data_IF_816754071438
#
_entry.id   IF_816754071438
#
_cell.length_a   1.000
_cell.length_b   1.000
_cell.length_c   1.000
_cell.angle_alpha   90.00
_cell.angle_beta   90.00
_cell.angle_gamma   90.00
#
_symmetry.space_group_name_H-M   'P 1'
#
loop_
_entity.id
_entity.type
_entity.pdbx_description
1 polymer ?
#
# COMPACT_ATOMS: atom_id res chain seq x y z
N UNK A 1 -14.13 -35.10 8.99
CA UNK A 1 -13.60 -34.00 8.85
C UNK A 1 -14.30 -32.37 8.85
N UNK A 2 -14.04 -31.64 10.05
CA UNK A 2 -14.75 -30.37 9.02
C UNK A 2 -13.69 -30.01 8.82
N UNK A 3 -13.85 -29.18 7.51
CA UNK A 3 -13.05 -27.75 6.60
C UNK A 3 -13.87 -26.66 6.91
N UNK A 4 -13.38 -26.08 8.15
CA UNK A 4 -13.91 -24.60 7.60
C UNK A 4 -13.00 -23.41 6.61
N UNK A 5 -13.31 -23.17 5.98
CA UNK A 5 -12.91 -22.04 4.69
C UNK A 5 -13.79 -21.06 4.12
N UNK A 6 -13.28 -20.17 3.74
CA UNK A 6 -13.88 -19.21 3.00
C UNK A 6 -14.14 -19.04 1.83
N UNK A 7 -14.79 -19.04 0.73
CA UNK A 7 -15.28 -18.93 0.04
C UNK A 7 -15.59 -17.07 -0.57
N UNK A 8 -14.37 -16.67 -1.92
CA UNK A 8 -14.04 -15.40 -1.93
C UNK A 8 -14.58 -15.17 -3.78
N UNK A 9 -15.25 -14.31 -4.27
CA UNK A 9 -15.33 -13.97 -5.48
C UNK A 9 -13.92 -13.51 -5.99
N UNK A 10 -13.60 -13.80 -7.40
CA UNK A 10 -12.49 -13.45 -7.83
C UNK A 10 -12.79 -12.51 -9.08
N UNK A 11 -11.88 -11.43 -9.25
CA UNK A 11 -12.32 -10.63 -10.66
C UNK A 11 -13.19 -11.58 -11.75
N UNK A 12 -13.04 -12.13 -12.30
CA UNK A 12 -14.00 -12.91 -13.20
C UNK A 12 -15.13 -13.66 -12.43
N UNK A 13 -15.67 -13.59 -11.65
CA UNK A 13 -16.50 -14.49 -11.42
C UNK A 13 -17.86 -13.77 -11.39
N UNK A 14 -18.66 -14.15 -12.40
CA UNK A 14 -19.68 -13.94 -12.83
C UNK A 14 -20.41 -13.58 -11.12
N UNK A 15 -20.15 -13.87 -10.04
CA UNK A 15 -21.36 -13.66 -8.82
C UNK A 15 -19.98 -12.49 -8.21
N UNK A 16 -20.46 -11.21 -7.64
CA UNK A 16 -19.84 -9.98 -6.43
C UNK A 16 -20.54 -10.72 -5.39
N UNK A 17 -20.11 -11.82 -4.76
CA UNK A 17 -21.07 -12.07 -3.20
C UNK A 17 -19.77 -11.68 -2.53
N UNK A 18 -19.95 -10.94 -0.98
CA UNK A 18 -19.37 -11.03 0.03
C UNK A 18 -18.88 -12.55 0.47
N UNK A 19 -17.47 -12.33 0.93
CA UNK A 19 -16.83 -13.68 1.10
C UNK A 19 -17.85 -14.37 1.95
N UNK A 20 -18.30 -15.68 1.98
CA UNK A 20 -18.76 -16.57 2.47
C UNK A 20 -18.02 -17.45 3.51
N UNK A 21 -18.14 -17.52 4.49
CA UNK A 21 -17.66 -18.57 5.69
C UNK A 21 -18.58 -19.67 5.40
N UNK A 22 -17.61 -21.14 5.12
CA UNK A 22 -18.47 -22.07 4.71
C UNK A 22 -17.57 -23.19 5.71
N UNK A 23 -18.65 -23.99 6.49
CA UNK A 23 -18.10 -25.43 7.54
C UNK A 23 -18.61 -26.55 6.24
N UNK A 24 -17.58 -27.55 5.47
CA UNK A 24 -17.95 -28.72 4.61
C UNK A 24 -17.37 -29.61 5.96
N UNK A 25 -18.79 -30.52 5.67
CA UNK A 25 -18.51 -31.97 6.56
C UNK A 25 -18.17 -32.57 5.31
N UNK A 26 -16.75 -33.62 5.66
CA UNK A 26 -16.66 -34.63 4.71
C UNK A 26 -15.52 -35.43 5.54
N UNK A 27 -15.17 -36.41 4.71
CA UNK A 27 -13.91 -37.29 5.36
C UNK A 27 -12.40 -37.11 4.53
N UNK A 28 -11.42 -36.92 5.55
CA UNK A 28 -10.56 -37.05 5.05
C UNK A 28 -10.00 -37.68 4.10
N UNK A 29 -9.34 -36.80 3.05
CA UNK A 29 -9.28 -37.41 1.97
C UNK A 29 -10.37 -37.12 0.26
N UNK A 30 -11.28 -36.81 0.66
CA UNK A 30 -12.40 -36.24 -0.32
C UNK A 30 -11.55 -35.62 -1.79
N UNK A 31 -12.29 -36.22 -2.49
CA UNK A 31 -11.73 -35.25 -3.84
C UNK A 31 -11.98 -33.98 -3.64
N UNK A 32 -11.50 -33.32 -4.12
CA UNK A 32 -12.00 -31.18 -4.72
C UNK A 32 -12.95 -31.07 -6.02
N UNK A 33 -13.09 -32.22 -6.61
CA UNK A 33 -14.43 -32.18 -7.38
C UNK A 33 -15.09 -32.44 -6.71
N UNK A 34 -15.58 -33.07 -5.83
CA UNK A 34 -16.84 -33.32 -5.14
C UNK A 34 -17.15 -31.92 -4.18
N UNK A 35 -16.55 -31.38 -3.86
CA UNK A 35 -16.48 -30.30 -2.97
C UNK A 35 -16.83 -29.05 -4.20
N UNK A 36 -16.34 -29.23 -5.14
CA UNK A 36 -16.50 -28.15 -6.39
C UNK A 36 -18.24 -28.31 -6.58
N UNK A 37 -18.45 -29.23 -6.85
CA UNK A 37 -20.35 -29.75 -7.72
C UNK A 37 -20.75 -28.90 -6.43
N UNK A 38 -20.71 -29.07 -5.14
CA UNK A 38 -21.77 -28.93 -4.06
C UNK A 38 -21.14 -26.82 -3.91
N UNK A 39 -20.02 -26.61 -4.18
CA UNK A 39 -20.54 -24.72 -4.80
C UNK A 39 -20.81 -24.41 -5.94
N UNK A 40 -20.43 -25.19 -6.92
CA UNK A 40 -21.41 -24.88 -7.91
C UNK A 40 -23.05 -25.07 -8.11
N UNK A 41 -23.35 -26.39 -7.31
CA UNK A 41 -24.70 -26.27 -7.11
C UNK A 41 -25.59 -25.23 -6.30
N UNK A 42 -24.90 -25.29 -5.16
CA UNK A 42 -25.18 -24.68 -4.40
C UNK A 42 -25.08 -22.74 -3.86
N UNK A 43 -24.10 -22.58 -4.62
CA UNK A 43 -23.58 -20.69 -4.95
C UNK A 43 -23.41 -20.54 -6.08
N UNK A 44 -23.47 -21.51 -7.52
CA UNK A 44 -23.41 -21.28 -8.97
C UNK A 44 -22.24 -20.92 -8.93
N UNK A 45 -21.13 -21.45 -7.99
CA UNK A 45 -19.77 -21.13 -8.32
C UNK A 45 -19.42 -21.71 -9.49
N UNK A 46 -18.08 -20.81 -10.44
CA UNK A 46 -17.80 -21.22 -11.62
C UNK A 46 -16.27 -21.80 -10.96
N UNK A 47 -15.32 -21.44 -12.31
CA UNK A 47 -14.45 -22.54 -11.88
C UNK A 47 -13.45 -22.18 -10.11
N UNK A 48 -13.54 -22.86 -9.35
CA UNK A 48 -13.03 -22.88 -7.83
C UNK A 48 -11.44 -22.46 -8.27
N UNK A 49 -10.22 -22.65 -7.46
CA UNK A 49 -9.28 -22.47 -7.14
C UNK A 49 -8.28 -22.27 -5.57
N UNK A 50 -8.15 -23.25 -5.08
CA UNK A 50 -7.18 -23.36 -3.67
C UNK A 50 -6.00 -22.79 -4.20
N UNK A 51 -5.01 -21.94 -3.12
CA UNK A 51 -3.86 -21.03 -3.95
C UNK A 51 -3.62 -21.16 -4.88
N UNK A 52 -4.70 -20.94 -6.13
CA UNK A 52 -4.32 -21.27 -7.48
C UNK A 52 -4.31 -22.07 -8.33
N UNK A 53 -4.09 -23.04 -7.67
CA UNK A 53 -4.59 -24.82 -7.71
C UNK A 53 -6.29 -25.05 -7.98
N UNK A 54 -6.76 -25.77 -8.90
CA UNK A 54 -7.52 -26.09 -9.53
C UNK A 54 -8.15 -27.00 -8.10
N UNK A 55 -9.32 -26.72 -7.41
CA UNK A 55 -10.41 -27.38 -6.56
C UNK A 55 -10.24 -28.74 -6.67
N UNK A 56 -10.40 -28.84 -8.50
CA UNK A 56 -11.05 -30.67 -8.79
C UNK A 56 -9.82 -31.24 -8.46
N UNK A 57 -8.26 -30.50 -8.48
CA UNK A 57 -7.43 -31.88 -8.70
C UNK A 57 -6.53 -32.00 -6.96
N UNK A 58 -7.26 -31.58 -5.92
CA UNK A 58 -6.88 -31.37 -4.93
C UNK A 58 -7.70 -32.03 -4.15
N UNK A 59 -6.76 -32.68 -2.58
CA UNK A 59 -7.78 -34.14 -1.75
C UNK A 59 -7.62 -33.11 -0.44
N UNK A 60 -8.86 -33.09 0.47
CA UNK A 60 -9.55 -32.34 1.56
C UNK A 60 -8.46 -33.23 2.72
N UNK A 61 -7.62 -32.32 3.71
CA UNK A 61 -6.81 -32.42 4.24
C UNK A 61 -5.25 -32.79 3.97
N UNK A 62 -5.22 -32.49 2.59
CA UNK A 62 -3.80 -32.11 1.83
C UNK A 62 -3.85 -30.69 1.44
N UNK A 63 -2.21 -30.41 2.03
CA UNK A 63 -2.22 -28.44 1.80
C UNK A 63 -2.34 -28.77 0.17
N UNK A 64 -2.81 -27.51 -0.41
CA UNK A 64 -3.65 -26.52 0.01
C UNK A 64 -4.89 -26.74 0.25
N UNK A 65 -5.52 -27.39 0.49
CA UNK A 65 -6.89 -27.87 0.67
C UNK A 65 -7.39 -28.23 1.91
N UNK A 66 -6.85 -27.62 3.19
CA UNK A 66 -6.41 -27.85 4.79
C UNK A 66 -7.23 -26.92 5.50
N UNK A 67 -7.73 -27.27 6.89
CA UNK A 67 -8.51 -25.82 7.71
C UNK A 67 -8.21 -24.72 7.28
N UNK A 68 -9.05 -23.49 7.42
CA UNK A 68 -9.05 -22.12 6.73
C UNK A 68 -8.42 -21.95 5.34
N UNK A 69 -8.55 -23.41 4.80
CA UNK A 69 -8.32 -23.11 3.29
C UNK A 69 -9.10 -21.79 2.58
N UNK A 70 -8.71 -21.31 1.84
CA UNK A 70 -9.54 -19.88 0.94
C UNK A 70 -9.41 -20.36 -0.34
N UNK A 71 -11.05 -20.49 -0.83
CA UNK A 71 -11.45 -20.64 -1.75
C UNK A 71 -11.76 -19.79 -2.95
N UNK A 72 -10.94 -19.75 -4.34
CA UNK A 72 -11.22 -18.07 -4.77
C UNK A 72 -12.01 -19.06 -6.41
N UNK A 73 -13.46 -18.34 -6.41
CA UNK A 73 -14.33 -18.31 -7.58
C UNK A 73 -13.59 -17.66 -8.94
N UNK A 74 -12.85 -18.23 -9.29
CA UNK A 74 -12.39 -17.67 -10.96
C UNK A 74 -13.44 -17.75 -12.23
N UNK A 75 -14.64 -17.58 -11.66
CA UNK A 75 -15.59 -18.01 -12.83
C UNK A 75 -15.67 -18.95 -14.09
N UNK A 76 -15.96 -18.56 -15.06
CA UNK A 76 -15.64 -19.15 -16.48
C UNK A 76 -14.34 -19.24 -16.90
N UNK A 77 -13.58 -18.78 -16.60
CA UNK A 77 -11.94 -18.88 -17.31
C UNK A 77 -11.89 -20.35 -17.45
N UNK A 78 -11.32 -20.93 -18.46
CA UNK A 78 -10.85 -22.67 -18.77
C UNK A 78 -9.28 -22.12 -18.25
N UNK A 79 -9.24 -23.27 -17.44
CA UNK A 79 -7.87 -23.66 -17.21
C UNK A 79 -6.66 -24.14 -18.16
N UNK A 80 -7.86 -24.49 -19.25
CA UNK A 80 -6.86 -25.11 -20.51
C UNK A 80 -6.37 -23.84 -21.54
N UNK A 81 -5.56 -23.07 -20.62
CA UNK A 81 -3.99 -22.83 -21.26
C UNK A 81 -3.10 -22.23 -20.39
N UNK A 82 -2.15 -23.30 -19.96
CA UNK A 82 -0.87 -22.78 -19.58
C UNK A 82 -0.15 -22.10 -20.58
N UNK A 83 0.36 -20.56 -20.14
CA UNK A 83 0.29 -19.99 -21.67
C UNK A 83 1.83 -20.96 -21.78
N UNK A 84 1.92 -21.29 -22.97
CA UNK A 84 3.16 -22.36 -23.34
C UNK A 84 3.96 -20.59 -22.82
N UNK A 85 5.38 -21.19 -22.68
CA UNK A 85 6.46 -20.18 -22.27
C UNK A 85 7.35 -19.81 -23.25
N UNK A 86 6.71 -19.03 -24.41
CA UNK A 86 6.96 -18.64 -25.89
C UNK A 86 7.78 -17.74 -24.79
N UNK A 87 9.11 -17.52 -25.16
CA UNK A 87 9.82 -16.18 -24.67
C UNK A 87 9.62 -15.52 -25.35
N UNK A 88 8.49 -14.77 -25.57
CA UNK A 88 8.53 -13.48 -26.21
C UNK A 88 9.17 -12.35 -25.04
N UNK A 89 10.07 -11.74 -25.56
CA UNK A 89 10.98 -10.85 -25.14
C UNK A 89 9.81 -9.83 -23.60
N UNK A 90 10.65 -10.01 -22.47
CA UNK A 90 9.33 -9.26 -22.02
C UNK A 90 9.30 -7.69 -21.76
N UNK A 91 8.55 -7.75 -22.87
CA UNK A 91 7.12 -6.56 -22.81
C UNK A 91 6.88 -6.32 -21.31
N UNK A 92 6.90 -5.59 -20.96
CA UNK A 92 6.90 -4.88 -19.59
C UNK A 92 5.67 -4.35 -19.51
N UNK A 93 4.62 -5.48 -19.53
CA UNK A 93 3.16 -5.12 -19.17
C UNK A 93 2.89 -4.17 -18.40
N UNK A 94 2.21 -2.76 -18.73
CA UNK A 94 1.54 -1.40 -17.81
C UNK A 94 0.58 -1.91 -17.51
N UNK A 95 0.23 -1.31 -15.53
CA UNK A 95 -0.83 -1.80 -15.48
C UNK A 95 -1.69 -0.64 -14.69
N UNK A 96 -2.86 0.00 -14.38
CA UNK A 96 -3.28 0.43 -14.01
C UNK A 96 -3.93 -0.03 -12.51
N UNK A 97 -3.00 0.49 -11.28
CA UNK A 97 -3.15 -0.06 -10.29
C UNK A 97 -4.15 0.16 -9.17
N UNK A 98 -5.36 -0.05 -8.50
CA UNK A 98 -5.97 -0.26 -7.25
C UNK A 98 -5.28 0.56 -5.98
N UNK A 99 -5.22 1.51 -5.93
CA UNK A 99 -4.11 1.55 -4.90
C UNK A 99 -4.83 1.48 -3.49
N UNK A 100 -5.98 2.27 -2.98
CA UNK A 100 -7.07 2.16 -1.94
C UNK A 100 -8.35 2.64 -2.53
N UNK A 101 -9.16 2.17 -1.20
CA UNK A 101 -10.89 2.91 -1.66
C UNK A 101 -11.47 1.44 -2.00
N UNK A 102 -12.25 1.64 -2.53
CA UNK A 102 -13.48 0.48 -2.24
C UNK A 102 -12.80 -0.76 -3.22
N UNK A 103 -12.08 -0.53 -4.43
CA UNK A 103 -11.56 -1.49 -5.09
C UNK A 103 -10.35 -1.79 -5.49
N UNK A 104 -9.88 -1.65 -4.14
CA UNK A 104 -7.95 -1.23 -3.50
C UNK A 104 -7.35 -3.28 -3.70
N UNK A 105 -6.73 -3.04 -4.26
CA UNK A 105 -5.91 -4.44 -4.95
C UNK A 105 -6.57 -4.68 -6.12
N UNK A 106 -7.45 -4.16 -6.95
CA UNK A 106 -7.82 -4.24 -8.18
C UNK A 106 -6.72 -3.97 -9.64
N UNK A 107 -5.83 -4.55 -10.14
CA UNK A 107 -5.05 -4.27 -11.04
C UNK A 107 -5.07 -4.52 -12.60
N UNK A 108 -5.34 -3.79 -13.14
CA UNK A 108 -5.83 -3.73 -14.91
C UNK A 108 -5.01 -3.42 -15.88
N UNK A 109 -4.45 -4.41 -16.92
CA UNK A 109 -3.66 -4.81 -17.59
C UNK A 109 -4.31 -3.25 -18.57
N UNK A 110 -3.10 -2.48 -19.05
CA UNK A 110 -3.09 -1.60 -19.87
C UNK A 110 -2.39 -2.04 -21.27
N UNK A 111 -3.40 -1.67 -22.47
CA UNK A 111 -2.55 -1.74 -23.92
C UNK A 111 -2.96 -0.76 -24.44
N UNK A 112 -2.61 -0.39 -25.87
CA UNK A 112 -2.84 0.70 -26.63
C UNK A 112 -4.45 0.43 -26.69
N UNK A 113 -4.92 1.58 -26.58
CA UNK A 113 -6.87 2.18 -26.61
C UNK A 113 -7.20 2.66 -25.47
N UNK A 114 -8.63 2.61 -25.28
CA UNK A 114 -9.28 3.31 -24.64
C UNK A 114 -10.01 2.21 -23.42
N UNK A 115 -9.60 2.89 -21.96
CA UNK A 115 -10.41 2.55 -20.97
C UNK A 115 -11.47 3.39 -20.08
N UNK A 116 -12.94 3.03 -20.45
CA UNK A 116 -13.47 3.99 -19.14
C UNK A 116 -13.30 3.31 -17.76
N UNK A 117 -13.18 4.44 -16.23
CA UNK A 117 -12.84 4.17 -15.40
C UNK A 117 -14.62 5.09 -14.62
N UNK A 118 -15.13 4.16 -13.74
CA UNK A 118 -16.22 4.58 -13.05
C UNK A 118 -16.82 3.80 -12.25
N UNK A 119 -18.03 4.27 -11.69
CA UNK A 119 -18.69 3.17 -10.87
C UNK A 119 -19.72 2.06 -10.72
N UNK A 120 -19.92 2.39 -12.24
CA UNK A 120 -20.54 0.95 -12.70
C UNK A 120 -20.53 1.08 -14.09
N UNK A 121 -20.66 -0.21 -15.19
CA UNK A 121 -21.17 -0.04 -16.65
C UNK A 121 -19.99 0.15 -17.02
N UNK A 122 -18.79 0.79 -16.61
CA UNK A 122 -17.35 0.86 -17.16
C UNK A 122 -16.13 -0.29 -17.88
N UNK A 123 -15.02 -0.35 -18.06
CA UNK A 123 -14.65 -1.37 -18.33
C UNK A 123 -13.57 -1.64 -17.00
N UNK A 124 -13.17 -0.17 -16.09
CA UNK A 124 -12.73 -0.18 -15.08
C UNK A 124 -13.78 0.03 -14.02
N UNK A 125 -14.05 -1.08 -13.26
CA UNK A 125 -15.60 -0.57 -12.15
C UNK A 125 -14.66 -0.57 -10.88
N UNK A 126 -14.87 0.94 -10.25
CA UNK A 126 -14.80 0.70 -8.86
C UNK A 126 -15.94 1.14 -8.48
N UNK A 127 -16.40 0.57 -7.26
CA UNK A 127 -17.80 0.85 -6.19
C UNK A 127 -17.60 1.38 -5.67
N UNK A 128 -17.16 3.42 -5.62
CA UNK A 128 -16.88 4.36 -5.01
C UNK A 128 -18.51 4.83 -5.05
N UNK A 129 -19.06 5.50 -4.23
CA UNK A 129 -20.14 5.86 -4.49
C UNK A 129 -19.70 7.46 -4.52
N UNK A 130 -18.45 8.23 -4.62
CA UNK A 130 -17.77 9.32 -5.11
C UNK A 130 -17.40 9.39 -6.93
N UNK A 131 -17.54 8.50 -7.00
CA UNK A 131 -17.79 8.03 -8.46
C UNK A 131 -18.87 7.96 -9.34
N UNK A 132 -18.62 9.25 -10.42
CA UNK A 132 -19.81 9.27 -11.61
C UNK A 132 -19.80 7.88 -11.97
N UNK A 133 -20.97 7.14 -12.62
CA UNK A 133 -21.51 5.97 -14.03
C UNK A 133 -19.89 5.71 -14.15
N UNK A 134 -20.00 6.99 -14.95
CA UNK A 134 -18.39 7.15 -15.92
C UNK A 134 -17.98 8.51 -15.63
N UNK A 135 -16.41 8.13 -14.80
CA UNK A 135 -15.87 9.10 -14.29
C UNK A 135 -14.96 9.84 -15.01
N UNK A 136 -13.67 9.01 -15.63
CA UNK A 136 -12.79 8.97 -16.34
C UNK A 136 -12.61 8.39 -17.60
N UNK A 137 -11.65 8.46 -18.37
CA UNK A 137 -10.87 7.98 -19.15
C UNK A 137 -9.35 8.01 -19.38
N UNK A 138 -9.31 6.36 -19.74
CA UNK A 138 -7.51 6.49 -20.13
C UNK A 138 -7.30 6.05 -21.08
N UNK A 139 -6.38 6.85 -21.83
CA UNK A 139 -6.25 6.32 -23.43
C UNK A 139 -4.83 6.46 -23.53
N UNK A 140 -4.48 5.31 -23.67
CA UNK A 140 -3.10 4.45 -24.11
C UNK A 140 -2.45 4.54 -25.68
N UNK A 141 -2.11 5.50 -25.82
CA UNK A 141 -1.42 5.91 -27.50
C UNK A 141 0.37 5.24 -27.54
N UNK A 142 0.86 5.47 -28.59
CA UNK A 142 1.87 4.83 -28.68
C UNK A 142 3.23 5.68 -27.81
N UNK A 143 2.95 6.81 -27.62
CA UNK A 143 4.03 7.90 -26.67
C UNK A 143 4.00 8.36 -25.22
N UNK A 144 2.39 8.55 -25.05
CA UNK A 144 1.75 9.25 -23.58
C UNK A 144 0.21 8.13 -23.57
N UNK A 145 0.02 8.54 -22.37
CA UNK A 145 -0.81 8.05 -21.80
C UNK A 145 -1.97 9.26 -20.62
N UNK A 146 -3.31 9.20 -21.62
CA UNK A 146 -3.72 10.87 -20.92
C UNK A 146 -4.60 10.19 -20.38
N UNK A 147 -5.34 10.60 -19.16
CA UNK A 147 -5.97 10.57 -17.94
C UNK A 147 -7.08 11.80 -18.57
N UNK A 148 -8.34 11.55 -18.63
CA UNK A 148 -9.43 12.50 -19.41
C UNK A 148 -10.56 12.53 -18.22
N UNK A 149 -11.02 13.62 -17.98
CA UNK A 149 -11.99 13.47 -16.55
C UNK A 149 -13.56 13.68 -18.14
N UNK A 150 -14.45 12.78 -17.58
CA UNK A 150 -15.67 12.40 -18.76
C UNK A 150 -17.02 13.70 -17.78
N UNK A 151 -16.29 14.77 -17.16
CA UNK A 151 -17.49 15.69 -16.53
C UNK A 151 -17.98 15.28 -15.32
N UNK A 152 -16.56 14.61 -14.42
CA UNK A 152 -17.51 13.97 -13.28
C UNK A 152 -17.75 14.84 -12.59
N UNK A 153 -19.06 14.61 -11.36
CA UNK A 153 -19.29 15.39 -10.25
C UNK A 153 -18.32 15.77 -9.43
N UNK A 154 -16.95 14.90 -8.84
CA UNK A 154 -16.32 15.38 -7.99
C UNK A 154 -15.29 15.51 -8.84
N UNK A 155 -14.98 15.50 -10.00
CA UNK A 155 -13.82 15.62 -10.61
C UNK A 155 -12.49 14.45 -10.54
N UNK A 156 -11.57 14.96 -11.28
CA UNK A 156 -10.65 13.67 -11.17
C UNK A 156 -9.29 14.73 -11.11
N UNK A 157 -8.24 14.22 -10.02
CA UNK A 157 -6.84 14.44 -9.58
C UNK A 157 -6.08 13.92 -9.67
N UNK A 158 -5.05 14.42 -9.87
CA UNK A 158 -3.20 14.11 -10.58
C UNK A 158 -2.37 14.72 -9.83
N UNK A 159 -1.69 14.52 -9.15
CA UNK A 159 -0.79 14.89 -7.79
C UNK A 159 -1.31 16.30 -7.26
N UNK A 160 -2.78 15.71 -6.48
CA UNK A 160 -3.59 16.83 -5.94
C UNK A 160 -3.88 17.93 -6.72
N UNK A 161 -4.23 18.22 -7.81
CA UNK A 161 -4.39 19.35 -9.07
C UNK A 161 -5.55 18.05 -9.65
N UNK A 162 -6.94 19.22 -9.58
CA UNK A 162 -7.62 18.62 -10.31
C UNK A 162 -7.69 19.10 -12.09
N UNK A 163 -8.20 18.03 -12.94
CA UNK A 163 -7.71 18.05 -14.36
C UNK A 163 -8.81 17.95 -15.09
N UNK A 164 -8.55 18.36 -16.21
CA UNK A 164 -9.75 17.82 -17.44
C UNK A 164 -9.18 16.74 -18.30
N UNK A 165 -7.78 16.76 -19.09
CA UNK A 165 -6.94 16.13 -19.42
C UNK A 165 -5.73 15.88 -18.81
N UNK A 166 -5.01 14.88 -18.76
CA UNK A 166 -3.87 14.93 -18.75
C UNK A 166 -2.71 14.15 -18.72
N UNK A 167 -1.45 14.40 -19.15
CA UNK A 167 -0.54 13.07 -19.46
C UNK A 167 -0.11 12.75 -18.10
N UNK A 168 -0.49 11.18 -18.00
CA UNK A 168 0.33 10.67 -16.67
C UNK A 168 1.22 9.28 -16.80
N UNK A 169 2.04 9.25 -15.86
CA UNK A 169 3.29 8.28 -15.79
C UNK A 169 2.94 7.22 -14.67
N UNK A 170 3.53 6.31 -14.38
CA UNK A 170 3.84 5.38 -13.52
C UNK A 170 4.09 6.04 -12.00
N UNK A 171 5.10 7.92 -12.15
CA UNK A 171 5.04 8.67 -11.06
C UNK A 171 3.66 9.81 -10.45
N UNK A 172 3.01 9.61 -11.24
CA UNK A 172 1.45 9.90 -11.31
C UNK A 172 0.80 9.38 -10.31
N UNK A 173 0.06 10.21 -8.98
CA UNK A 173 -0.89 10.10 -8.23
C UNK A 173 -2.25 10.47 -8.23
N UNK A 174 -2.98 9.42 -8.94
CA UNK A 174 -4.50 9.98 -9.36
C UNK A 174 -5.48 9.38 -8.71
N UNK A 175 -6.35 10.45 -8.55
CA UNK A 175 -7.49 10.21 -7.44
C UNK A 175 -8.66 10.81 -7.89
N UNK A 176 -9.71 9.69 -7.63
CA UNK A 176 -10.99 9.87 -8.59
C UNK A 176 -12.08 9.26 -7.04
N UNK A 177 -12.62 10.01 -6.74
CA UNK A 177 -13.72 10.36 -5.21
C UNK A 177 -12.59 10.01 -3.92
N UNK A 178 -12.75 8.60 -3.28
CA UNK A 178 -12.23 8.23 -2.22
C UNK A 178 -11.12 7.09 -2.61
N UNK A 179 -11.29 6.85 -3.88
CA UNK A 179 -10.29 6.02 -4.79
C UNK A 179 -8.37 6.42 -5.31
N UNK A 180 -7.94 5.97 -4.69
CA UNK A 180 -6.35 6.26 -5.26
C UNK A 180 -6.23 5.31 -6.02
N UNK A 181 -5.04 5.93 -7.36
CA UNK A 181 -4.84 4.72 -8.50
C UNK A 181 -3.13 5.22 -9.27
N UNK A 182 -2.57 4.35 -9.49
CA UNK A 182 -1.33 4.56 -10.11
C UNK A 182 -1.20 3.93 -11.34
N UNK A 183 -0.31 4.22 -12.03
CA UNK A 183 0.02 3.29 -13.09
C UNK A 183 1.86 2.18 -12.85
N UNK A 184 1.59 0.84 -13.23
CA UNK A 184 2.34 0.21 -12.34
C UNK A 184 3.14 -0.72 -13.55
N UNK A 185 4.37 -0.93 -13.77
CA UNK A 185 5.04 -2.48 -14.38
C UNK A 185 4.43 -3.50 -13.91
N UNK A 186 3.93 -4.58 -14.69
CA UNK A 186 3.14 -6.01 -14.06
C UNK A 186 5.46 -6.57 -13.26
N UNK A 187 6.10 -6.44 -14.07
CA UNK A 187 7.46 -7.10 -13.22
C UNK A 187 7.87 -6.10 -12.65
N UNK A 188 7.50 -5.30 -11.72
CA UNK A 188 7.89 -4.07 -10.80
C UNK A 188 9.45 -5.08 -10.04
N UNK A 189 10.41 -4.44 -9.61
CA UNK A 189 11.90 -4.81 -9.29
C UNK A 189 11.76 -5.58 -8.16
N UNK A 190 12.26 -6.92 -7.83
CA UNK A 190 11.99 -7.59 -7.01
C UNK A 190 12.13 -7.72 -5.38
N UNK A 191 12.95 -6.33 -5.46
CA UNK A 191 12.95 -5.76 -3.87
C UNK A 191 11.82 -5.15 -3.66
N UNK A 192 10.93 -4.87 -4.40
CA UNK A 192 9.79 -3.61 -3.96
C UNK A 192 9.10 -3.93 -2.75
N UNK A 193 8.98 -5.25 -2.07
CA UNK A 193 8.32 -6.29 -1.33
C UNK A 193 9.38 -6.84 -0.54
N UNK A 194 10.73 -6.61 -0.05
CA UNK A 194 10.84 -7.61 0.69
C UNK A 194 11.10 -6.50 2.56
N UNK A 195 10.76 -5.76 2.52
CA UNK A 195 10.61 -4.36 3.98
C UNK A 195 9.07 -4.96 3.93
N UNK A 196 8.06 -5.47 3.69
CA UNK A 196 6.47 -5.06 3.66
C UNK A 196 6.25 -5.87 5.10
N UNK A 197 5.54 -5.51 5.78
CA UNK A 197 5.14 -5.77 7.20
C UNK A 197 6.35 -5.05 8.30
N UNK A 198 7.47 -4.42 8.06
CA UNK A 198 8.21 -4.17 8.77
C UNK A 198 8.26 -2.38 9.52
N UNK A 199 8.20 -2.83 10.91
CA UNK A 199 8.32 -1.13 11.29
C UNK A 199 9.00 0.01 10.79
N UNK A 200 8.97 1.20 10.90
CA UNK A 200 9.24 2.60 10.83
C UNK A 200 9.10 3.37 11.90
N UNK A 201 8.74 2.94 12.81
CA UNK A 201 8.65 3.90 14.10
C UNK A 201 9.52 4.94 14.56
N UNK A 202 11.38 4.03 14.18
CA UNK A 202 12.17 4.81 14.88
C UNK A 202 12.56 5.83 13.83
N UNK A 203 12.54 7.15 14.29
CA UNK A 203 13.46 8.37 13.58
C UNK A 203 14.68 8.00 13.30
N UNK A 204 14.47 8.67 11.17
CA UNK A 204 15.77 9.03 10.84
C UNK A 204 16.69 10.07 11.76
N UNK A 205 17.86 9.89 12.74
CA UNK A 205 18.74 10.90 13.18
C UNK A 205 19.73 11.58 12.18
N UNK A 206 19.60 12.84 11.91
CA UNK A 206 20.27 13.96 11.23
C UNK A 206 21.23 14.42 12.22
N UNK A 207 22.60 14.25 12.44
CA UNK A 207 22.90 15.03 13.05
C UNK A 207 23.24 16.01 12.71
N UNK A 208 23.22 17.37 13.42
CA UNK A 208 23.92 18.92 13.04
C UNK A 208 25.39 19.02 13.89
N UNK A 209 25.87 19.61 12.87
CA UNK A 209 27.33 20.09 12.99
C UNK A 209 26.40 21.24 13.44
N UNK A 210 25.96 22.04 14.44
CA UNK A 210 26.01 23.28 15.06
C UNK A 210 26.53 23.73 15.95
N UNK A 211 27.36 24.33 15.88
CA UNK A 211 28.45 25.24 17.14
C UNK A 211 26.93 26.35 17.55
N UNK A 212 26.49 26.08 18.07
CA UNK A 212 25.84 27.08 18.70
C UNK A 212 26.24 28.48 19.29
N UNK A 213 27.14 29.29 18.59
CA UNK A 213 27.48 30.48 19.02
C UNK A 213 26.21 31.40 18.68
N UNK A 214 26.17 32.40 19.83
CA UNK A 214 25.09 33.79 20.15
C UNK A 214 25.64 34.00 18.86
N UNK A 215 24.27 34.49 17.79
CA UNK A 215 24.54 35.14 16.83
C UNK A 215 24.90 36.83 17.28
N UNK A 216 24.51 37.64 18.61
CA UNK A 216 24.36 38.57 19.26
C UNK A 216 25.93 38.75 19.60
N UNK A 217 26.50 37.55 19.55
CA UNK A 217 28.25 37.23 20.24
C UNK A 217 28.51 37.80 19.27
N UNK A 218 28.56 37.05 18.04
CA UNK A 218 29.48 36.95 16.81
C UNK A 218 29.40 38.50 15.74
N UNK A 219 27.94 39.50 16.11
CA UNK A 219 27.83 40.63 15.50
C UNK A 219 28.81 41.77 16.70
N UNK A 220 28.98 41.21 17.84
CA UNK A 220 29.63 42.06 18.29
C UNK A 220 30.78 41.76 18.17
N UNK A 221 30.79 40.95 18.53
CA UNK A 221 32.76 40.19 18.13
C UNK A 221 33.20 41.40 17.03
N UNK A 222 32.79 41.26 15.80
CA UNK A 222 33.04 42.12 14.63
C UNK A 222 32.80 43.04 14.61
N UNK A 223 31.29 44.07 14.98
CA UNK A 223 31.27 45.40 15.24
C UNK A 223 32.08 46.16 16.03
N UNK A 224 32.15 45.72 17.52
CA UNK A 224 32.72 46.28 18.67
C UNK A 224 33.81 46.73 18.14
N UNK A 225 35.33 45.89 17.87
CA UNK A 225 36.25 45.98 17.11
C UNK A 225 36.84 47.31 16.12
N UNK A 226 35.69 47.38 15.21
CA UNK A 226 35.80 48.10 14.09
C UNK A 226 35.06 49.45 14.29
N UNK A 227 34.08 49.89 15.18
CA UNK A 227 33.65 50.98 15.62
C UNK A 227 35.34 51.80 16.61
N UNK A 228 36.12 50.74 17.90
CA UNK A 228 36.61 51.50 18.37
C UNK A 228 37.92 51.72 17.44
N UNK A 229 38.23 50.59 16.39
CA UNK A 229 39.03 51.41 15.40
C UNK A 229 39.28 52.18 14.77
N UNK A 230 37.96 52.76 14.41
CA UNK A 230 37.48 53.76 13.52
C UNK A 230 37.83 54.98 14.74
N UNK A 231 37.28 54.85 15.84
CA UNK A 231 37.72 56.12 16.92
C UNK A 231 39.00 56.36 17.27
N UNK A 232 39.56 54.84 17.26
CA UNK A 232 41.60 55.92 17.63
C UNK A 232 41.81 56.36 16.14
N UNK A 233 41.38 55.56 15.00
CA UNK A 233 42.07 56.23 14.09
C UNK A 233 41.62 58.19 13.71
N UNK A 234 40.54 57.97 14.11
CA UNK A 234 40.12 59.91 14.29
C UNK A 234 40.70 60.45 15.69
N UNK A 235 40.70 59.87 16.05
CA UNK A 235 41.25 60.64 17.29
C UNK A 235 42.99 60.34 17.22
N UNK A 236 43.99 59.83 16.94
CA UNK A 236 45.43 59.43 16.55
C UNK A 236 45.96 60.00 15.13
N UNK A 237 44.53 60.26 14.55
CA UNK A 237 45.28 60.79 13.04
C UNK A 237 46.39 59.19 12.21
N UNK A 238 46.30 58.15 12.82
CA UNK A 238 47.24 57.18 12.25
C UNK A 238 45.99 56.24 11.78
N UNK A 239 46.33 56.49 10.22
CA UNK A 239 45.63 55.30 9.16
C UNK A 239 45.69 54.11 9.45
N UNK A 240 46.71 53.39 10.22
CA UNK A 240 47.44 51.59 10.78
C UNK A 240 46.10 51.14 11.50
N UNK A 241 45.58 51.93 12.48
CA UNK A 241 44.39 51.01 13.15
C UNK A 241 43.73 50.88 12.60
N UNK A 242 43.26 51.47 11.54
CA UNK A 242 41.86 50.95 10.38
C UNK A 242 41.99 49.76 9.91
N UNK A 243 43.39 49.46 9.58
CA UNK A 243 43.90 47.83 9.23
C UNK A 243 43.72 46.93 10.26
N UNK A 244 44.36 47.27 11.21
CA UNK A 244 44.01 46.38 12.61
C UNK A 244 42.53 46.12 12.69
N UNK A 245 41.88 46.86 12.91
CA UNK A 245 40.66 46.32 12.90
C UNK A 245 39.62 46.06 11.92
N UNK A 246 40.28 46.17 10.65
CA UNK A 246 39.65 45.62 9.63
C UNK A 246 40.23 43.90 9.46
N UNK A 247 41.35 43.84 9.91
CA UNK A 247 41.85 42.06 10.08
C UNK A 247 41.22 41.46 11.18
N UNK A 248 40.71 41.88 12.18
CA UNK A 248 40.00 41.36 13.64
C UNK A 248 38.66 40.93 12.98
N UNK A 249 37.84 42.13 12.36
CA UNK A 249 36.64 41.47 11.69
C UNK A 249 36.66 40.71 10.87
N UNK A 250 37.81 40.48 9.55
CA UNK A 250 37.72 39.28 8.74
C UNK A 250 37.92 37.94 9.39
N UNK A 251 38.63 38.06 10.46
CA UNK A 251 38.72 36.70 11.55
C UNK A 251 37.25 36.26 11.76
N UNK A 252 36.19 37.22 12.11
CA UNK A 252 35.21 36.66 12.56
C UNK A 252 34.04 36.28 11.37
N UNK A 253 34.46 37.20 10.32
CA UNK A 253 33.21 37.09 9.07
C UNK A 253 33.85 35.42 8.63
N UNK A 254 34.65 34.56 8.77
CA UNK A 254 34.75 33.42 7.77
C UNK A 254 34.40 32.86 8.79
N UNK A 255 34.03 32.16 10.40
CA UNK A 255 32.70 31.65 11.09
C UNK A 255 31.46 31.91 10.34
N UNK A 256 31.15 32.89 10.15
CA UNK A 256 29.50 33.02 9.81
C UNK A 256 29.23 32.93 8.48
N UNK A 257 30.67 33.10 7.61
CA UNK A 257 30.54 32.34 5.92
C UNK A 257 30.30 30.90 5.80
N UNK A 258 30.98 29.98 6.97
CA UNK A 258 30.66 28.73 7.40
C UNK A 258 29.57 28.46 8.22
N UNK A 259 28.68 29.21 8.42
CA UNK A 259 28.12 28.98 9.01
C UNK A 259 26.66 28.80 8.25
N UNK A 260 26.76 29.83 6.99
CA UNK A 260 25.52 29.59 5.64
C UNK A 260 25.93 28.15 4.84
N UNK A 261 27.03 27.89 5.14
CA UNK A 261 27.14 26.67 4.63
C UNK A 261 26.97 25.17 5.23
N UNK A 262 27.50 25.05 6.71
CA UNK A 262 26.20 24.11 7.33
C UNK A 262 25.16 24.13 7.54
N UNK A 263 24.56 25.57 7.55
CA UNK A 263 23.02 25.41 7.08
C UNK A 263 22.65 24.79 5.79
N UNK A 264 23.16 25.15 4.74
CA UNK A 264 22.59 24.04 3.52
C UNK A 264 23.27 22.51 3.58
N UNK A 265 24.27 22.43 3.91
CA UNK A 265 24.74 21.28 4.22
C UNK A 265 23.06 20.11 4.98
N UNK A 266 23.17 20.69 6.58
CA UNK A 266 21.75 20.36 7.12
C UNK A 266 20.45 20.40 6.43
N UNK A 267 20.59 21.34 5.75
CA UNK A 267 19.12 21.47 5.26
C UNK A 267 19.08 20.34 3.83
N UNK A 268 19.90 19.93 3.38
CA UNK A 268 19.86 18.96 2.26
C UNK A 268 20.09 17.72 2.75
N UNK A 269 20.59 17.44 4.00
CA UNK A 269 20.78 16.44 4.90
C UNK A 269 19.03 15.90 5.47
N UNK A 270 18.44 16.88 5.73
CA UNK A 270 17.20 16.65 6.27
C UNK A 270 16.38 16.84 5.01
N UNK A 271 16.19 17.06 4.15
CA UNK A 271 15.51 16.95 2.77
C UNK A 271 15.67 15.12 2.55
N UNK A 272 17.19 14.70 2.16
CA UNK A 272 17.10 13.54 1.90
C UNK A 272 17.28 12.36 2.88
N UNK A 273 16.78 12.72 4.78
CA UNK A 273 16.09 12.14 5.31
C UNK A 273 14.50 11.80 5.59
N UNK A 274 13.67 12.95 4.72
CA UNK A 274 12.77 13.06 4.73
C UNK A 274 12.18 11.97 3.06
N UNK A 275 13.29 12.26 2.41
CA UNK A 275 12.87 11.13 1.59
C UNK A 275 13.15 10.04 1.26
N UNK A 276 14.29 9.60 2.34
CA UNK A 276 14.31 7.97 2.67
C UNK A 276 13.31 7.85 3.77
N UNK A 277 12.39 8.82 4.30
CA UNK A 277 11.61 8.46 5.42
C UNK A 277 10.15 7.72 4.73
N UNK A 278 10.19 8.51 3.66
CA UNK A 278 8.90 8.40 2.83
C UNK A 278 8.93 7.24 1.80
N UNK A 279 10.40 6.76 1.57
CA UNK A 279 10.21 5.44 0.81
C UNK A 279 10.21 4.40 1.83
N UNK A 280 11.14 4.42 2.63
CA UNK A 280 10.95 3.71 3.92
C UNK A 280 9.74 3.08 4.13
N UNK A 281 8.81 4.16 4.60
CA UNK A 281 7.18 3.69 5.36
C UNK A 281 6.37 3.07 3.83
N UNK A 282 7.06 3.93 2.38
CA UNK A 282 6.22 2.74 1.28
C UNK A 282 6.56 1.40 0.64
N UNK A 283 7.92 1.00 0.87
CA UNK A 283 8.63 0.00 0.85
C UNK A 283 8.02 -0.97 2.35
N UNK A 284 7.81 -0.45 3.38
CA UNK A 284 7.32 -1.58 4.90
C UNK A 284 5.72 -1.50 4.53
N UNK A 285 5.19 -0.55 4.16
CA UNK A 285 3.54 -0.27 3.35
C UNK A 285 3.52 -0.17 1.85
N UNK A 286 3.37 -1.52 1.48
CA UNK A 286 3.22 -1.53 -0.07
C UNK A 286 1.46 -1.15 -0.03
N UNK A 287 1.28 -0.82 -1.50
CA UNK A 287 0.26 -0.80 -1.82
C UNK A 287 -0.56 -2.28 -1.84
N UNK A 288 -1.65 -2.12 -2.07
CA UNK A 288 -1.84 -3.49 -2.23
C UNK A 288 -2.19 -4.20 -3.52
N UNK A 289 -2.10 -3.25 -4.80
CA UNK A 289 -2.00 -3.38 -5.89
C UNK A 289 -0.48 -4.14 -6.40
N UNK A 290 0.02 -2.99 -5.69
CA UNK A 290 1.63 -4.04 -5.47
C UNK A 290 1.94 -5.50 -4.83
N UNK A 291 1.12 -5.74 -4.62
CA UNK A 291 1.30 -6.82 -3.05
C UNK A 291 -0.05 -7.88 -3.96
N UNK A 292 -0.45 -7.52 -4.84
CA UNK A 292 -1.15 -8.28 -5.71
C UNK A 292 -0.15 -8.69 -7.15
N UNK A 293 0.39 -7.94 -7.86
CA UNK A 293 1.60 -7.88 -8.69
C UNK A 293 2.54 -9.57 -7.97
N UNK A 294 3.08 -8.73 -6.95
CA UNK A 294 4.24 -9.33 -6.54
C UNK A 294 3.35 -10.91 -5.89
N UNK A 295 2.24 -11.05 -5.87
CA UNK A 295 2.12 -12.48 -4.89
C UNK A 295 1.97 -13.23 -6.27
N UNK A 296 1.31 -13.00 -7.61
CA UNK A 296 1.18 -13.92 -9.05
C UNK A 296 2.74 -14.12 -9.61
N UNK A 297 4.03 -13.23 -8.42
CA UNK A 297 5.14 -13.55 -8.98
C UNK A 297 6.04 -14.98 -8.40
N UNK A 298 5.47 -14.55 -7.13
CA UNK A 298 5.86 -15.17 -5.40
C UNK A 298 5.19 -16.89 -5.94
N UNK A 299 4.93 -17.66 -6.64
CA UNK A 299 4.55 -18.96 -7.23
C UNK A 299 5.96 -19.85 -6.74
N UNK A 300 6.16 -19.78 -5.77
CA UNK A 300 7.32 -20.83 -5.24
C UNK A 300 8.70 -20.23 -4.26
N UNK A 301 8.44 -19.07 -3.60
CA UNK A 301 9.88 -18.22 -2.93
C UNK A 301 8.87 -17.84 -1.46
N UNK A 302 8.89 -18.11 -0.17
CA UNK A 302 8.67 -17.41 0.61
C UNK A 302 9.72 -15.92 0.63
N UNK A 303 8.98 -14.79 1.40
CA UNK A 303 9.76 -13.88 1.37
C UNK A 303 10.69 -14.02 2.45
N UNK A 304 11.79 -13.09 3.14
CA UNK A 304 12.25 -12.79 4.60
C UNK A 304 10.86 -12.55 5.62
N UNK A 305 11.03 -13.35 6.41
CA UNK A 305 10.26 -13.43 7.36
C UNK A 305 10.29 -11.75 8.01
N UNK A 306 9.59 -11.16 8.72
CA UNK A 306 9.10 -9.65 9.03
C UNK A 306 10.16 -9.86 10.55
N UNK A 307 10.99 -8.67 10.09
CA UNK A 307 11.45 -8.82 11.72
C UNK A 307 11.30 -7.91 12.62
N UNK A 308 10.47 -8.40 13.56
CA UNK A 308 10.01 -7.76 14.67
C UNK A 308 8.93 -8.74 15.67
N UNK A 309 8.25 -7.75 16.42
CA UNK A 309 7.58 -8.64 17.49
C UNK A 309 5.61 -8.70 16.55
N UNK A 310 5.58 -8.89 15.48
CA UNK A 310 4.53 -8.90 14.66
C UNK A 310 4.41 -7.89 13.21
N UNK A 311 3.06 -8.51 12.55
CA UNK A 311 3.52 -7.43 11.16
C UNK A 311 2.34 -6.23 11.55
N UNK A 312 3.26 -5.34 11.02
CA UNK A 312 2.85 -3.74 10.60
C UNK A 312 1.59 -3.70 9.24
N UNK A 313 0.33 -3.64 9.30
CA UNK A 313 -0.16 -3.48 8.63
C UNK A 313 -1.13 -2.46 7.76
N UNK A 314 -0.70 -1.78 6.89
CA UNK A 314 -1.72 -1.22 6.03
C UNK A 314 -3.03 -0.36 5.85
N UNK A 315 -3.05 0.54 6.46
CA UNK A 315 -4.52 0.93 6.80
C UNK A 315 -5.30 1.92 5.38
N UNK A 316 -4.33 2.33 4.97
CA UNK A 316 -4.60 3.62 4.11
C UNK A 316 -3.35 4.25 3.72
N UNK A 317 -3.60 5.77 3.08
CA UNK A 317 -2.15 6.75 3.88
C UNK A 317 -2.99 7.84 4.05
N UNK A 318 -2.53 8.75 4.87
CA UNK A 318 -2.57 10.10 4.86
C UNK A 318 -1.14 11.22 5.05
N UNK A 319 -1.72 12.37 5.58
CA UNK A 319 -0.70 13.55 5.74
C UNK A 319 -0.12 13.59 7.02
N UNK A 320 1.47 13.30 7.06
CA UNK A 320 1.66 12.99 8.40
C UNK A 320 3.21 13.69 8.11
N UNK A 321 3.80 14.15 9.32
CA UNK A 321 4.79 14.50 9.54
C UNK A 321 5.95 13.99 9.29
N UNK A 322 7.36 13.65 8.60
CA UNK A 322 8.74 12.79 8.48
C UNK A 322 8.97 12.20 10.16
N UNK A 323 9.82 11.18 9.70
CA UNK A 323 9.49 10.66 10.60
C UNK A 323 11.30 10.46 11.42
N UNK A 324 11.52 12.17 11.06
CA UNK A 324 13.34 12.65 11.03
C UNK A 324 13.42 13.69 12.54
N UNK A 325 14.65 13.23 13.07
CA UNK A 325 15.02 13.84 14.25
C UNK A 325 16.27 14.75 14.13
N UNK A 326 16.13 15.66 14.09
CA UNK A 326 17.49 16.42 14.33
C UNK A 326 18.48 16.64 15.43
N UNK A 327 19.72 16.13 15.75
CA UNK A 327 20.08 16.33 16.83
C UNK A 327 21.47 17.57 17.09
N UNK A 328 21.59 18.29 17.70
CA UNK A 328 20.51 17.92 19.00
C UNK A 328 18.64 19.15 18.54
N UNK A 329 18.34 18.95 19.73
CA UNK A 329 16.56 18.68 19.65
C UNK A 329 16.27 20.26 19.50
N UNK A 330 17.39 20.97 19.75
CA UNK A 330 16.73 22.54 20.30
C UNK A 330 17.35 23.14 19.43
N UNK A 331 17.65 22.91 17.90
CA UNK A 331 18.55 23.45 17.18
C UNK A 331 18.10 23.82 15.32
N UNK A 332 17.31 22.66 15.06
CA UNK A 332 16.61 22.75 14.18
C UNK A 332 15.64 23.03 13.29
N UNK A 333 15.04 23.40 12.12
CA UNK A 333 13.93 23.76 11.71
C UNK A 333 12.77 22.21 12.02
N UNK A 334 11.47 23.08 12.09
CA UNK A 334 9.88 22.14 12.38
C UNK A 334 10.25 21.07 11.30
N UNK A 335 10.08 19.98 11.82
CA UNK A 335 9.95 18.96 11.17
C UNK A 335 8.64 19.12 10.07
N UNK A 336 9.77 19.05 8.81
CA UNK A 336 8.71 18.94 7.42
C UNK A 336 7.62 17.93 6.78
N UNK A 337 6.88 18.64 6.51
CA UNK A 337 5.79 17.41 6.12
C UNK A 337 6.60 15.93 5.28
N UNK A 338 5.71 14.96 5.49
CA UNK A 338 5.78 13.75 4.54
C UNK A 338 5.43 13.95 3.39
N UNK A 339 4.38 14.12 3.68
CA UNK A 339 3.01 14.30 2.32
C UNK A 339 1.99 13.53 2.71
N UNK A 340 1.83 13.05 1.46
CA UNK A 340 0.48 11.93 1.74
C UNK A 340 1.57 10.41 1.65
N UNK A 341 1.50 9.48 2.71
CA UNK A 341 2.39 8.33 3.21
C UNK A 341 1.57 7.39 3.77
N UNK A 342 1.48 5.92 3.95
CA UNK A 342 1.28 5.12 4.46
C UNK A 342 0.90 5.21 5.34
N UNK A 343 -0.41 4.84 6.66
CA UNK A 343 -0.45 4.73 7.64
C UNK A 343 -0.53 3.19 8.09
N UNK A 344 0.13 2.61 8.99
CA UNK A 344 0.22 1.59 9.49
C UNK A 344 0.14 1.14 10.93
N UNK A 345 -1.16 -0.26 11.02
CA UNK A 345 -1.59 -0.22 12.27
C UNK A 345 -0.39 -1.01 13.02
N UNK A 346 -0.29 -0.94 14.53
CA UNK A 346 0.81 -1.56 15.07
C UNK A 346 0.19 -2.17 15.43
N UNK A 347 0.68 -3.82 15.45
CA UNK A 347 0.60 -5.22 16.00
C UNK A 347 0.26 -5.59 17.13
N UNK A 348 0.38 -4.69 18.17
CA UNK A 348 0.78 -4.75 19.37
C UNK A 348 -1.23 -4.21 19.80
N UNK A 349 -1.89 -3.41 19.49
CA UNK A 349 -3.12 -3.13 18.79
C UNK A 349 -4.16 -4.33 19.05
N UNK A 350 -4.13 -5.55 20.67
CA UNK A 350 -5.17 -6.30 20.09
C UNK A 350 -6.72 -6.33 19.70
N UNK A 351 -7.12 -5.23 19.67
CA UNK A 351 -8.61 -4.67 19.02
C UNK A 351 -8.43 -4.02 18.36
N UNK A 352 -9.15 -4.02 16.77
CA UNK A 352 -9.10 -3.04 15.99
C UNK A 352 -10.53 -2.55 15.58
N UNK A 353 -11.10 -2.28 15.72
CA UNK A 353 -12.84 -2.00 15.42
C UNK A 353 -12.80 -1.21 14.12
N UNK A 354 -13.93 -1.62 12.77
CA UNK A 354 -13.55 -0.84 11.78
C UNK A 354 -14.93 -0.49 11.63
N UNK A 355 -15.43 0.40 11.44
CA UNK A 355 -16.48 0.82 11.42
C UNK A 355 -16.74 1.89 10.35
N UNK A 356 -18.29 2.09 9.35
CA UNK A 356 -18.40 3.15 8.51
C UNK A 356 -19.62 2.16 7.48
N UNK A 357 -19.66 2.65 6.21
CA UNK A 357 -21.08 2.21 5.62
C UNK A 357 -19.71 0.68 4.54
N UNK A 358 -21.22 -0.36 4.74
CA UNK A 358 -20.51 -1.56 4.28
C UNK A 358 -19.65 -1.43 3.35
N UNK A 359 -19.45 -0.85 2.17
CA UNK A 359 -18.59 -0.74 1.19
C UNK A 359 -16.93 -0.42 1.62
N UNK A 360 -16.93 0.33 2.47
CA UNK A 360 -16.03 1.21 2.85
C UNK A 360 -14.99 -0.24 4.00
N UNK A 361 -16.12 -0.54 4.60
CA UNK A 361 -15.84 -1.79 5.70
C UNK A 361 -15.43 -3.32 5.11
N UNK A 362 -16.10 -3.53 4.07
CA UNK A 362 -15.39 -4.40 3.10
C UNK A 362 -14.25 -4.48 2.66
N UNK A 363 -14.04 -3.36 2.04
CA UNK A 363 -12.76 -3.19 1.28
C UNK A 363 -11.28 -2.82 2.14
N UNK A 364 -11.95 -2.62 3.04
CA UNK A 364 -10.53 -2.06 4.82
C UNK A 364 -10.68 -3.48 4.91
N UNK A 365 -11.36 -4.42 5.17
CA UNK A 365 -11.14 -6.32 5.56
C UNK A 365 -10.55 -6.91 4.50
N UNK A 366 -11.06 -6.23 3.07
CA UNK A 366 -10.05 -7.09 2.16
C UNK A 366 -8.97 -6.56 2.25
N UNK A 367 -8.32 -5.67 2.86
CA UNK A 367 -7.29 -5.02 2.77
C UNK A 367 -6.43 -5.56 3.69
N UNK A 368 -6.84 -6.12 4.89
CA UNK A 368 -6.22 -6.75 6.26
C UNK A 368 -6.02 -7.92 5.52
N UNK A 369 -7.10 -8.78 4.75
CA UNK A 369 -7.02 -10.25 4.50
C UNK A 369 -5.70 -10.58 3.92
N UNK A 370 -5.75 -9.34 2.89
CA UNK A 370 -4.55 -9.66 1.45
C UNK A 370 -3.33 -9.53 2.30
N UNK A 371 -3.03 -8.78 2.71
CA UNK A 371 -1.69 -8.66 3.75
C UNK A 371 -1.61 -9.68 4.45
N UNK A 372 -2.22 -9.95 5.07
CA UNK A 372 -2.17 -11.09 6.20
C UNK A 372 -1.72 -12.37 5.81
N UNK A 373 -2.54 -12.41 4.59
CA UNK A 373 -1.84 -13.97 3.29
C UNK A 373 -0.80 -13.88 3.06
N UNK A 374 -0.47 -12.26 2.64
CA UNK A 374 1.20 -12.79 2.27
C UNK A 374 2.41 -12.63 3.01
N UNK A 375 2.11 -11.78 4.16
CA UNK A 375 3.17 -12.02 5.24
C UNK A 375 3.15 -13.15 5.86
N UNK A 376 1.89 -13.71 6.09
CA UNK A 376 1.50 -15.17 6.88
C UNK A 376 2.83 -16.30 5.83
N UNK A 377 2.82 -16.09 4.28
CA UNK A 377 3.54 -17.09 3.66
C UNK A 377 5.28 -16.67 3.95
N UNK A 378 5.88 -15.91 4.06
CA UNK A 378 6.99 -15.48 4.48
C UNK A 378 7.13 -15.70 6.31
N UNK A 379 6.31 -15.82 6.68
CA UNK A 379 6.33 -16.13 8.46
C UNK A 379 6.04 -18.28 8.50
N UNK A 380 6.36 -19.22 8.06
CA UNK A 380 6.19 -20.25 8.18
C UNK A 380 6.95 -20.67 8.88
N UNK A 381 7.19 -20.45 9.84
CA UNK A 381 8.25 -21.72 10.91
C UNK A 381 7.02 -22.96 11.31
N UNK A 382 7.19 -23.84 11.24
CA UNK A 382 5.84 -24.86 11.49
C UNK A 382 5.67 -25.18 12.79
N UNK A 383 5.11 -24.41 13.83
CA UNK A 383 4.62 -24.26 14.78
C UNK A 383 3.28 -23.70 15.17
N UNK A 384 1.73 -24.31 15.26
CA UNK A 384 0.70 -23.98 15.72
C UNK A 384 0.58 -23.40 16.81
N UNK A 385 0.60 -22.13 16.84
CA UNK A 385 0.17 -21.52 18.23
C UNK A 385 -1.30 -21.77 18.51
N UNK A 386 -1.56 -22.41 20.01
CA UNK A 386 -2.60 -22.58 20.20
C UNK A 386 -3.76 -21.47 21.02
N UNK A 387 -4.89 -21.46 20.23
CA UNK A 387 -5.70 -20.53 20.37
C UNK A 387 -6.75 -20.92 21.63
N UNK A 388 -7.60 -20.44 22.67
CA UNK A 388 -8.15 -20.70 22.94
C UNK A 388 -10.20 -20.64 22.23
N UNK A 389 -10.78 -21.59 22.63
CA UNK A 389 -12.22 -21.66 21.44
C UNK A 389 -12.78 -20.59 22.32
N UNK A 390 -13.32 -19.97 21.11
CA UNK A 390 -14.74 -18.64 21.65
C UNK A 390 -15.61 -19.39 20.65
N UNK A 391 -16.94 -18.98 21.24
CA UNK A 391 -18.54 -20.11 20.89
C UNK A 391 -18.84 -19.48 19.61
N UNK A 392 -19.27 -20.62 18.65
CA UNK A 392 -19.61 -20.25 17.40
C UNK A 392 -21.09 -19.24 17.24
N UNK A 393 -20.86 -18.23 16.37
CA UNK A 393 -22.16 -17.42 15.36
C UNK A 393 -22.92 -18.17 14.24
N UNK A 394 -23.95 -17.98 14.24
CA UNK A 394 -24.90 -18.88 13.29
C UNK A 394 -24.07 -19.36 12.34
N UNK A 395 -23.81 -20.58 12.04
CA UNK A 395 -23.18 -21.01 10.99
C UNK A 395 -23.57 -22.00 9.98
N UNK A 396 -24.14 -22.14 8.54
CA UNK A 396 -24.99 -22.58 7.51
C UNK A 396 -23.51 -24.00 6.74
N UNK A 397 -24.29 -24.90 8.02
CA UNK A 397 -24.00 -25.98 7.57
C UNK A 397 -23.88 -26.42 6.22
N UNK A 398 -23.47 -27.36 5.42
CA UNK A 398 -24.03 -28.09 4.55
C UNK A 398 -23.29 -29.55 4.93
N UNK A 399 -24.27 -30.31 4.78
CA UNK A 399 -24.26 -32.01 5.32
C UNK A 399 -24.35 -32.80 3.92
N UNK A 400 -23.82 -34.05 3.29
CA UNK A 400 -24.26 -34.51 2.43
C UNK A 400 -24.78 -35.82 2.93
N UNK A 401 -26.13 -36.13 3.13
CA UNK A 401 -26.81 -37.40 3.16
C UNK A 401 -27.53 -37.85 1.51
N UNK A 402 -26.89 -38.83 0.56
CA UNK A 402 -27.57 -38.89 -0.22
C UNK A 402 -28.83 -39.84 -0.05
N UNK A 403 -30.34 -39.64 0.03
CA UNK A 403 -31.08 -40.05 -0.07
C UNK A 403 -31.73 -40.21 -1.39
N UNK A 404 -32.16 -41.04 -1.69
CA UNK A 404 -32.82 -41.37 -3.11
C UNK A 404 -34.46 -41.31 -2.92
N UNK A 405 -35.62 -40.86 -3.45
CA UNK A 405 -36.95 -40.55 -3.67
C UNK A 405 -37.82 -39.46 -2.99
N UNK A 406 -38.38 -39.23 -4.43
CA UNK A 406 -40.17 -38.64 -3.75
C UNK A 406 -40.30 -36.88 -3.84
N UNK A 407 -41.17 -36.73 -4.97
CA UNK A 407 -41.70 -35.57 -5.13
C UNK A 407 -42.82 -35.54 -3.95
N UNK A 408 -42.82 -33.92 -3.71
CA UNK A 408 -44.11 -33.31 -3.55
C UNK A 408 -43.25 -31.70 -3.00
N UNK A 409 -44.18 -30.48 -3.09
CA UNK A 409 -44.16 -29.26 -3.10
C UNK A 409 -44.73 -28.78 -1.86
N UNK A 410 -44.06 -28.28 -0.75
CA UNK A 410 -44.88 -27.53 0.15
C UNK A 410 -44.60 -25.97 0.50
N UNK A 411 -45.72 -25.03 0.18
CA UNK A 411 -45.88 -23.51 0.47
C UNK A 411 -45.36 -23.09 1.99
N UNK A 412 -44.99 -21.62 1.91
CA UNK A 412 -44.42 -21.39 3.49
C UNK A 412 -44.96 -21.04 4.39
N UNK A 413 -44.71 -21.28 5.50
CA UNK A 413 -44.93 -20.78 6.80
C UNK A 413 -43.94 -19.68 7.33
N UNK A 414 -44.65 -18.13 7.73
CA UNK A 414 -44.07 -17.49 8.46
C UNK A 414 -44.23 -17.66 9.87
N UNK A 415 -43.02 -17.19 10.63
CA UNK A 415 -43.01 -16.64 12.05
C UNK A 415 -41.83 -16.13 12.12
#
# INVERSE_FOLDING_TARGET
MTLNCTLVGGPESQHHRPPLELSIEAPAGTEGLVIHEQLTQKFGAGLVTVDGEDLRSLLLGVPPLVEAAILVDAGTASLRQRPRRVAAAAATSLVLAVDSGAAAGTVVPLRRGSYSIGRSGTRIVIPDPELSREHARVVVTDTEILLIDLDSANGTFVDGERIRTKVISTDSSIRCGQSYLSLVFADPPGRALSDAGQTVAEPIVVGARAEAGNRAVVVMTAVLPLAVGVLLAVLTGMWMFLAFSAASAFSVLVPAISGRRQRRELFIAVQGAVAEDVDRRRRSAPSLSLLALGAQRARGTPGPAPGGNGIWLRLGQAEQAANVRVEPAHTGPPVPSAGLVPVQLDPDCHLTTIGGPRYATDGALRSVLMQARRVSACVHDPRPPSWPASKPAPRRTISSRSDPHGNTPCRPQRS
#
